data_IF_127572313449
#
_entry.id   IF_127572313449
#
_cell.length_a   1.000
_cell.length_b   1.000
_cell.length_c   1.000
_cell.angle_alpha   90.00
_cell.angle_beta   90.00
_cell.angle_gamma   90.00
#
_symmetry.space_group_name_H-M   'P 1'
#
loop_
_entity.id
_entity.type
_entity.pdbx_description
1 polymer ?
#
# COMPACT_ATOMS: atom_id res chain seq x y z
N UNK A 1 21.64 -19.16 14.78
CA UNK A 1 20.78 -17.87 14.64
C UNK A 1 21.64 -16.94 13.56
N UNK A 2 22.73 -17.81 13.07
CA UNK A 2 23.67 -16.76 12.05
C UNK A 2 23.08 -17.66 10.86
N UNK A 3 22.55 -18.15 10.45
CA UNK A 3 22.45 -19.28 9.34
C UNK A 3 20.89 -18.48 8.23
N UNK A 4 20.95 -17.43 8.68
CA UNK A 4 19.93 -15.97 8.00
C UNK A 4 20.39 -14.73 7.98
N UNK A 5 21.49 -14.21 8.88
CA UNK A 5 22.41 -13.04 8.92
C UNK A 5 21.92 -12.44 7.16
N UNK A 6 22.79 -13.60 5.70
CA UNK A 6 22.20 -13.52 4.59
C UNK A 6 21.35 -12.88 4.11
N UNK A 7 20.34 -13.16 4.56
CA UNK A 7 18.90 -12.37 4.11
C UNK A 7 18.75 -11.14 4.73
N UNK A 8 18.88 -10.63 5.48
CA UNK A 8 19.21 -9.38 6.21
C UNK A 8 20.25 -8.61 5.36
N UNK A 9 21.29 -9.15 4.93
CA UNK A 9 22.31 -8.18 4.19
C UNK A 9 21.70 -8.66 2.94
N UNK A 10 20.79 -8.72 2.13
CA UNK A 10 20.89 -9.18 0.93
C UNK A 10 19.73 -8.08 1.03
N UNK A 11 18.77 -7.42 1.79
CA UNK A 11 18.04 -6.71 2.21
C UNK A 11 18.49 -5.12 2.08
N UNK A 12 19.61 -5.41 3.32
CA UNK A 12 20.37 -4.22 3.47
C UNK A 12 21.48 -3.53 1.94
N UNK A 13 21.83 -4.44 1.32
CA UNK A 13 22.44 -4.54 0.41
C UNK A 13 22.01 -3.70 -0.94
N UNK A 14 20.27 -3.76 -1.10
CA UNK A 14 19.57 -3.60 -2.03
C UNK A 14 19.61 -2.09 -2.20
N UNK A 15 19.44 -1.52 -3.57
CA UNK A 15 20.01 -0.48 -3.53
C UNK A 15 18.54 0.58 -3.40
N UNK A 16 18.72 1.66 -2.61
CA UNK A 16 17.56 2.62 -2.00
C UNK A 16 17.41 2.90 -3.47
N UNK A 17 16.10 2.97 -3.69
CA UNK A 17 15.63 4.06 -4.75
C UNK A 17 16.07 5.16 -4.53
N UNK A 18 16.78 5.97 -5.89
CA UNK A 18 16.85 7.63 -5.83
C UNK A 18 15.85 8.71 -5.24
N UNK A 19 15.61 9.26 -4.28
CA UNK A 19 14.95 10.12 -3.98
C UNK A 19 14.44 10.91 -5.29
N UNK A 20 14.36 10.77 -6.06
CA UNK A 20 13.41 11.23 -7.32
C UNK A 20 13.05 10.22 -8.27
N UNK A 21 13.28 8.93 -7.81
CA UNK A 21 12.87 7.08 -8.57
C UNK A 21 10.87 8.25 -8.97
N UNK A 22 10.76 7.55 -9.98
CA UNK A 22 9.30 7.84 -10.38
C UNK A 22 8.82 6.13 -9.33
N UNK A 23 7.49 6.41 -8.66
CA UNK A 23 6.74 5.21 -8.31
C UNK A 23 7.31 3.46 -9.43
N UNK A 24 6.76 3.68 -10.81
CA UNK A 24 7.09 2.93 -11.56
C UNK A 24 8.46 2.19 -11.45
N UNK A 25 9.49 3.10 -11.02
CA UNK A 25 11.13 2.67 -11.26
C UNK A 25 11.25 1.44 -9.93
N UNK A 26 10.81 2.52 -8.93
CA UNK A 26 10.41 1.49 -7.16
C UNK A 26 10.16 0.59 -7.62
N UNK A 27 8.79 0.51 -8.07
CA UNK A 27 8.29 -0.72 -8.21
C UNK A 27 8.81 -1.73 -9.05
N UNK A 28 9.30 -1.56 -9.95
CA UNK A 28 10.63 -2.38 -11.23
C UNK A 28 11.50 -3.31 -10.56
N UNK A 29 12.33 -2.03 -9.71
CA UNK A 29 13.52 -2.36 -8.89
C UNK A 29 12.74 -3.47 -7.88
N UNK A 30 11.84 -2.52 -6.97
CA UNK A 30 11.27 -4.08 -5.54
C UNK A 30 10.69 -5.50 -6.29
N UNK A 31 10.07 -5.10 -7.84
CA UNK A 31 9.92 -6.69 -8.32
C UNK A 31 11.30 -7.24 -8.45
N UNK A 32 12.07 -7.34 -9.12
CA UNK A 32 13.64 -7.49 -9.42
C UNK A 32 14.15 -8.06 -8.22
N UNK A 33 14.46 -7.49 -7.10
CA UNK A 33 15.02 -7.78 -5.67
C UNK A 33 14.19 -8.85 -5.44
N UNK A 34 12.79 -9.05 -5.42
CA UNK A 34 11.93 -10.17 -5.04
C UNK A 34 12.12 -11.28 -5.98
N UNK A 35 12.06 -11.16 -7.25
CA UNK A 35 12.51 -12.37 -8.17
C UNK A 35 14.03 -13.04 -7.59
N UNK A 36 14.98 -11.95 -7.14
CA UNK A 36 16.57 -12.85 -6.80
C UNK A 36 16.06 -13.46 -5.12
N UNK A 37 15.89 -12.99 -4.45
CA UNK A 37 15.73 -13.01 -3.10
C UNK A 37 14.47 -14.61 -3.37
N UNK A 38 13.53 -14.72 -3.71
CA UNK A 38 12.52 -15.61 -3.92
C UNK A 38 12.68 -17.19 -3.49
N UNK A 39 13.32 -17.65 -4.61
CA UNK A 39 13.54 -18.97 -4.37
C UNK A 39 14.21 -19.44 -3.17
N UNK A 40 15.24 -18.91 -2.63
CA UNK A 40 16.08 -18.93 -1.23
C UNK A 40 15.31 -18.96 -0.05
N UNK A 41 14.66 -17.58 -0.32
CA UNK A 41 13.17 -16.72 0.77
C UNK A 41 12.38 -17.50 0.98
N UNK A 42 11.67 -18.02 -0.01
CA UNK A 42 10.46 -18.75 0.41
C UNK A 42 10.55 -20.01 0.98
N UNK A 43 11.61 -20.85 0.51
CA UNK A 43 11.95 -22.09 1.39
C UNK A 43 12.07 -22.18 2.52
N UNK A 44 12.87 -20.93 2.53
CA UNK A 44 13.22 -20.73 4.20
C UNK A 44 12.11 -20.61 5.09
N UNK A 45 11.16 -19.16 4.63
CA UNK A 45 9.91 -18.93 5.06
C UNK A 45 8.79 -20.53 5.50
N UNK A 46 8.51 -21.13 4.50
CA UNK A 46 7.80 -22.38 4.86
C UNK A 46 8.46 -23.02 5.66
N UNK A 47 9.69 -23.49 6.07
CA UNK A 47 10.50 -24.46 7.11
C UNK A 47 10.46 -23.71 8.38
N UNK A 48 10.59 -22.27 8.29
CA UNK A 48 10.36 -21.54 9.59
C UNK A 48 8.75 -21.70 10.21
N UNK A 49 7.93 -21.56 9.46
CA UNK A 49 6.34 -21.84 9.44
C UNK A 49 6.38 -23.00 9.92
N UNK A 50 6.78 -24.21 9.52
CA UNK A 50 6.55 -25.64 9.75
C UNK A 50 7.61 -26.10 11.51
N UNK A 51 8.25 -25.09 11.88
CA UNK A 51 8.90 -25.33 12.75
C UNK A 51 8.24 -24.44 13.77
N UNK A 52 7.14 -23.19 13.74
CA UNK A 52 6.85 -22.67 14.33
C UNK A 52 5.61 -23.27 14.72
N UNK A 53 4.82 -23.84 13.49
CA UNK A 53 3.60 -24.52 14.02
C UNK A 53 3.67 -25.82 15.19
N UNK A 54 5.04 -26.22 14.61
CA UNK A 54 5.16 -27.29 15.67
C UNK A 54 5.62 -27.23 16.98
N UNK A 55 6.27 -25.77 17.27
CA UNK A 55 7.19 -25.78 18.30
C UNK A 55 6.66 -24.46 19.02
N UNK A 56 5.23 -23.37 18.31
CA UNK A 56 5.50 -22.62 19.51
C UNK A 56 6.02 -21.71 19.78
N UNK A 57 7.50 -21.34 19.25
CA UNK A 57 9.26 -21.13 19.57
C UNK A 57 8.34 -19.68 19.27
N UNK A 58 8.49 -18.62 20.28
CA UNK A 58 8.45 -17.16 20.18
C UNK A 58 9.13 -16.32 19.18
N UNK A 59 10.39 -16.71 19.06
CA UNK A 59 11.56 -16.45 17.71
C UNK A 59 11.23 -16.30 16.56
N UNK A 60 10.41 -17.86 16.39
CA UNK A 60 10.13 -17.93 14.79
C UNK A 60 8.90 -17.04 15.01
N UNK A 61 8.12 -17.10 15.40
CA UNK A 61 6.83 -16.15 15.39
C UNK A 61 7.00 -14.84 15.29
N UNK A 62 7.94 -14.24 15.99
CA UNK A 62 8.56 -12.34 16.11
C UNK A 62 9.06 -12.50 14.31
N UNK A 63 9.60 -13.54 14.31
CA UNK A 63 10.38 -13.33 12.85
C UNK A 63 9.22 -13.20 11.39
N UNK A 64 8.11 -14.40 11.56
CA UNK A 64 7.44 -13.98 10.72
C UNK A 64 7.12 -13.42 10.56
N UNK A 65 6.37 -12.47 11.64
CA UNK A 65 5.48 -11.31 12.07
C UNK A 65 6.36 -10.06 11.63
N UNK A 66 7.67 -10.25 11.79
CA UNK A 66 8.47 -9.21 11.31
C UNK A 66 8.33 -9.35 9.52
N UNK A 67 7.87 -10.27 8.94
CA UNK A 67 7.95 -10.77 7.58
C UNK A 67 7.20 -10.35 6.76
N UNK A 68 6.09 -10.42 8.05
CA UNK A 68 4.47 -9.98 7.35
C UNK A 68 4.53 -8.63 7.16
N UNK A 69 4.90 -7.73 8.56
CA UNK A 69 5.01 -6.42 8.66
C UNK A 69 5.96 -5.92 7.29
N UNK A 70 6.96 -6.49 6.97
CA UNK A 70 7.59 -5.96 5.65
C UNK A 70 7.10 -5.94 4.11
N UNK A 71 6.08 -7.29 4.15
CA UNK A 71 5.05 -7.46 3.12
C UNK A 71 4.08 -6.06 2.64
N UNK A 72 3.64 -6.48 4.24
CA UNK A 72 2.80 -5.12 4.52
C UNK A 72 3.21 -3.59 4.03
N UNK A 73 4.59 -2.80 4.48
CA UNK A 73 5.00 -1.85 4.25
C UNK A 73 5.44 -1.91 2.70
N UNK A 74 5.58 -2.72 1.41
CA UNK A 74 5.58 -2.81 -0.09
C UNK A 74 4.08 -2.76 -0.30
N UNK A 75 3.10 -2.78 -0.04
CA UNK A 75 2.14 -2.93 -0.09
C UNK A 75 1.48 -1.48 0.20
N UNK A 76 1.80 -0.72 1.21
CA UNK A 76 1.44 0.60 2.10
C UNK A 76 2.23 1.78 0.76
N UNK A 77 3.27 2.03 1.26
CA UNK A 77 4.44 2.59 0.63
C UNK A 77 4.40 2.47 -1.41
N UNK A 78 4.77 1.32 -1.18
CA UNK A 78 5.12 1.29 -3.01
C UNK A 78 3.60 1.22 -3.78
N UNK A 79 2.66 0.41 -3.35
CA UNK A 79 1.00 0.30 -3.99
C UNK A 79 -0.11 0.88 -3.48
N UNK A 80 0.01 1.27 -2.58
CA UNK A 80 -1.26 2.49 -2.28
C UNK A 80 -2.41 1.25 -1.61
N UNK A 81 -1.96 0.16 -1.70
CA UNK A 81 -2.83 -0.94 -1.39
C UNK A 81 -3.18 -0.95 0.23
N UNK A 82 -3.62 -0.27 1.06
CA UNK A 82 -4.11 0.21 2.33
C UNK A 82 -4.81 -1.52 2.61
N UNK A 83 -5.53 -2.08 1.92
CA UNK A 83 -6.60 -3.40 2.53
C UNK A 83 -5.83 -4.55 2.40
N UNK A 84 -4.87 -4.74 1.60
CA UNK A 84 -3.92 -5.11 1.52
C UNK A 84 -2.93 -5.53 2.58
N UNK A 85 -2.11 -4.31 2.80
CA UNK A 85 -0.70 -3.86 3.56
C UNK A 85 -1.76 -4.28 5.69
N UNK A 86 -3.33 -3.84 5.23
CA UNK A 86 -3.94 -4.39 6.79
C UNK A 86 -3.88 -6.26 7.03
N UNK A 87 -4.21 -6.69 6.04
CA UNK A 87 -4.54 -8.19 5.95
C UNK A 87 -3.16 -8.40 6.80
N UNK A 88 -1.74 -8.12 6.16
CA UNK A 88 -0.41 -8.43 6.32
C UNK A 88 0.17 -8.03 7.97
N UNK A 89 -0.33 -6.67 8.34
CA UNK A 89 -0.16 -6.50 9.64
C UNK A 89 -0.97 -6.86 10.41
N UNK A 90 -2.20 -7.27 10.25
CA UNK A 90 -3.23 -7.91 11.02
C UNK A 90 -2.62 -9.38 11.42
N UNK A 91 -2.08 -10.19 10.23
CA UNK A 91 -1.87 -11.50 10.59
C UNK A 91 0.02 -11.40 11.00
N UNK A 92 0.41 -10.41 11.38
CA UNK A 92 1.63 -9.95 11.94
C UNK A 92 1.17 -9.85 13.33
N UNK A 93 0.12 -9.44 13.98
CA UNK A 93 -0.55 -9.32 15.07
C UNK A 93 -0.67 -10.41 15.64
N UNK A 94 -1.30 -11.42 15.29
CA UNK A 94 -1.86 -12.98 15.28
C UNK A 94 -0.24 -13.52 15.87
N UNK A 95 0.62 -13.69 15.19
CA UNK A 95 1.51 -14.18 15.35
C UNK A 95 2.16 -13.37 16.42
N UNK A 96 2.63 -12.44 16.75
CA UNK A 96 3.47 -11.44 17.77
C UNK A 96 2.33 -10.74 18.25
N UNK A 97 1.30 -10.78 19.02
CA UNK A 97 0.14 -9.96 19.54
C UNK A 97 0.95 -8.59 20.85
N UNK A 98 1.99 -8.60 21.13
CA UNK A 98 2.45 -7.54 21.57
C UNK A 98 3.64 -6.90 20.75
N UNK A 99 3.37 -6.43 19.07
CA UNK A 99 4.30 -6.09 18.31
C UNK A 99 3.57 -5.07 18.30
N UNK A 100 4.08 -4.01 18.96
CA UNK A 100 3.92 -2.40 18.16
C UNK A 100 3.73 -1.89 17.37
N UNK A 101 5.16 -2.31 16.50
CA UNK A 101 5.37 -2.20 15.20
C UNK A 101 4.20 -2.21 14.19
N UNK A 102 3.52 -3.23 14.28
CA UNK A 102 2.70 -3.76 13.62
C UNK A 102 1.18 -3.09 14.06
N UNK A 103 1.09 -3.07 15.49
CA UNK A 103 -0.37 -2.08 15.77
C UNK A 103 0.25 -0.46 15.24
N UNK A 104 1.43 0.05 15.18
CA UNK A 104 1.41 1.43 14.56
C UNK A 104 1.17 1.89 13.12
N UNK A 105 1.75 0.13 12.14
CA UNK A 105 0.93 0.67 10.91
C UNK A 105 0.04 0.30 10.61
N UNK A 106 -0.78 -0.43 11.33
CA UNK A 106 -2.88 -0.90 11.19
C UNK A 106 -3.29 0.76 11.81
N UNK A 107 -2.85 1.24 12.43
CA UNK A 107 -3.26 2.74 12.76
C UNK A 107 -3.41 3.52 11.23
N UNK A 108 -1.21 4.04 11.13
CA UNK A 108 -1.35 4.63 9.73
C UNK A 108 -1.95 4.32 8.49
N UNK A 109 -2.44 2.54 8.05
CA UNK A 109 -2.96 2.07 6.98
C UNK A 109 -4.64 2.36 7.22
N UNK A 110 -4.71 2.11 8.35
CA UNK A 110 -6.67 2.70 8.86
C UNK A 110 -6.45 4.17 8.62
N UNK A 111 -5.98 4.61 8.76
CA UNK A 111 -6.51 6.50 8.46
C UNK A 111 -5.87 6.72 7.21
N UNK A 112 -4.90 6.06 6.57
CA UNK A 112 -4.81 6.10 4.90
C UNK A 112 -5.60 5.76 3.89
N UNK A 113 -6.19 4.29 4.59
CA UNK A 113 -7.30 3.58 3.46
C UNK A 113 -8.37 4.52 2.71
N UNK A 114 -8.69 5.57 3.41
CA UNK A 114 -9.75 6.31 2.73
C UNK A 114 -9.22 7.94 2.52
N UNK A 115 -10.23 8.29 1.45
CA UNK A 115 -9.65 9.55 1.38
C UNK A 115 -10.53 10.40 2.38
N UNK A 116 -9.66 11.52 3.27
CA UNK A 116 -10.09 12.68 4.30
C UNK A 116 -11.01 13.48 3.02
N UNK A 117 -12.55 13.77 3.95
CA UNK A 117 -12.86 14.90 3.67
C UNK A 117 -12.27 16.53 3.11
N UNK A 118 -11.94 16.55 4.92
CA UNK A 118 -11.06 17.90 5.18
C UNK A 118 -9.86 17.98 3.68
N UNK A 119 -8.68 16.98 3.38
CA UNK A 119 -8.10 16.87 2.69
C UNK A 119 -8.32 17.05 1.19
N UNK A 120 -9.58 16.62 0.58
CA UNK A 120 -10.34 16.42 -0.75
C UNK A 120 -10.78 17.73 -0.92
N UNK A 121 -11.41 18.35 0.77
CA UNK A 121 -12.08 20.07 -0.10
C UNK A 121 -11.08 21.17 -0.14
N UNK A 122 -9.44 20.88 -0.03
CA UNK A 122 -8.48 21.75 0.21
C UNK A 122 -8.26 21.72 -1.43
N UNK A 123 -8.95 20.52 -2.15
CA UNK A 123 -8.24 20.61 -3.97
C UNK A 123 -9.08 21.47 -4.98
N UNK A 124 -8.08 22.11 -5.34
CA UNK A 124 -8.98 23.09 -6.25
C UNK A 124 -8.38 23.11 -7.82
N UNK A 125 -8.32 23.89 -8.38
CA UNK A 125 -8.73 23.78 -9.93
C UNK A 125 -7.20 24.23 -9.68
N UNK A 126 -6.17 24.02 -11.00
CA UNK A 126 -4.98 24.67 -10.98
C UNK A 126 -3.77 24.23 -9.98
N UNK A 127 -4.14 23.08 -9.07
CA UNK A 127 -3.10 22.66 -8.42
C UNK A 127 -2.63 21.40 -9.57
N UNK A 128 -0.61 21.25 -9.01
CA UNK A 128 -0.42 19.77 -9.66
C UNK A 128 -0.69 18.93 -9.48
N UNK A 129 -0.25 17.54 -10.11
CA UNK A 129 -0.19 16.27 -9.21
C UNK A 129 0.48 15.65 -8.26
N UNK A 130 1.10 16.72 -8.02
CA UNK A 130 2.63 16.77 -7.05
C UNK A 130 2.14 17.01 -5.57
N UNK A 131 1.24 18.16 -5.84
CA UNK A 131 0.47 18.87 -4.54
C UNK A 131 -0.75 18.10 -4.14
N UNK A 132 -1.78 18.02 -4.89
CA UNK A 132 -2.73 16.89 -5.10
C UNK A 132 -2.19 15.47 -4.10
N UNK A 133 -0.90 14.74 -4.59
CA UNK A 133 -0.44 13.70 -4.16
C UNK A 133 0.32 14.51 -2.47
N UNK A 134 0.69 15.43 -1.84
CA UNK A 134 1.28 15.65 -1.00
C UNK A 134 -0.09 15.59 0.49
N UNK A 135 -1.57 16.36 -0.52
CA UNK A 135 -2.56 16.71 0.43
C UNK A 135 -3.65 15.40 0.95
N UNK A 136 -3.82 14.99 -0.21
CA UNK A 136 -4.74 13.84 -0.69
C UNK A 136 -4.04 12.17 -0.47
N UNK A 137 -3.01 11.91 -0.85
CA UNK A 137 -1.88 11.24 -1.09
C UNK A 137 -2.31 10.42 -2.95
N UNK A 138 -1.69 9.45 -3.17
CA UNK A 138 -1.94 8.70 -3.99
C UNK A 138 -2.87 7.55 -4.10
N UNK A 139 -3.74 7.88 -5.03
CA UNK A 139 -4.49 6.53 -5.21
C UNK A 139 -4.06 5.38 -5.86
N UNK A 140 -4.42 3.88 -5.42
CA UNK A 140 -4.34 2.61 -5.98
C UNK A 140 -3.98 3.14 -7.67
N UNK A 141 -2.62 2.20 -8.33
CA UNK A 141 -2.55 2.07 -9.28
C UNK A 141 -3.76 1.80 -10.45
N UNK A 142 -4.48 1.04 -10.01
CA UNK A 142 -5.35 0.61 -10.98
C UNK A 142 -6.77 1.49 -10.72
N UNK A 143 -6.97 2.43 -10.10
CA UNK A 143 -7.72 3.37 -9.72
C UNK A 143 -7.45 4.90 -10.51
N UNK A 144 -6.43 4.79 -10.94
CA UNK A 144 -5.71 5.48 -11.93
C UNK A 144 -6.28 6.02 -13.39
N UNK A 145 -7.07 6.57 -14.24
CA UNK A 145 -8.17 5.76 -15.06
C UNK A 145 -7.18 7.09 -16.03
N UNK A 146 -6.75 6.60 -17.42
CA UNK A 146 -7.13 7.54 -18.61
C UNK A 146 -8.01 7.85 -19.43
N UNK A 147 -8.68 8.72 -19.71
CA UNK A 147 -10.22 9.02 -20.46
C UNK A 147 -9.60 9.60 -21.76
N UNK A 148 -9.91 9.62 -22.70
CA UNK A 148 -9.84 10.45 -23.71
C UNK A 148 -10.99 11.00 -24.62
N UNK A 149 -11.17 12.26 -24.50
CA UNK A 149 -12.57 13.09 -24.94
C UNK A 149 -12.31 14.28 -25.62
N UNK A 150 -12.57 14.35 -26.91
CA UNK A 150 -12.20 15.27 -27.92
C UNK A 150 -10.61 15.51 -28.72
N UNK A 151 -10.26 13.90 -28.49
CA UNK A 151 -8.65 14.24 -29.19
C UNK A 151 -7.81 14.30 -27.86
N UNK A 152 -8.70 15.22 -26.83
CA UNK A 152 -7.87 15.09 -25.44
C UNK A 152 -7.47 14.00 -24.29
N UNK A 153 -6.07 13.87 -23.43
CA UNK A 153 -5.91 12.52 -22.89
C UNK A 153 -6.42 13.15 -21.01
N UNK A 154 -7.23 12.87 -20.32
CA UNK A 154 -7.53 13.25 -19.25
C UNK A 154 -7.36 12.06 -18.05
N UNK A 155 -6.29 12.11 -17.21
CA UNK A 155 -6.04 12.00 -16.20
C UNK A 155 -6.79 12.06 -14.98
N UNK A 156 -7.57 10.77 -14.72
CA UNK A 156 -8.94 10.70 -13.36
C UNK A 156 -8.20 9.84 -12.22
N UNK A 157 -7.95 10.21 -10.62
CA UNK A 157 -7.25 9.91 -10.27
C UNK A 157 -8.88 9.10 -8.90
N UNK A 158 -8.95 8.36 -8.60
CA UNK A 158 -10.06 7.86 -7.82
C UNK A 158 -9.36 7.38 -6.31
N UNK A 159 -10.66 8.03 -5.50
CA UNK A 159 -10.30 7.81 -4.13
C UNK A 159 -11.36 6.82 -3.57
N UNK A 160 -11.44 5.85 -2.71
CA UNK A 160 -12.31 5.26 -1.89
C UNK A 160 -12.86 6.04 -0.93
N UNK A 161 -13.69 6.46 -0.18
CA UNK A 161 -14.57 7.08 1.06
C UNK A 161 -14.90 5.50 2.18
N UNK A 162 -15.24 5.92 3.24
CA UNK A 162 -15.49 5.37 4.23
C UNK A 162 -16.96 5.21 4.17
N UNK A 163 -17.61 5.76 3.81
CA UNK A 163 -19.10 4.79 3.27
C UNK A 163 -19.09 3.89 2.04
N UNK A 164 -18.04 3.55 1.69
CA UNK A 164 -17.99 2.48 0.24
C UNK A 164 -18.40 2.86 -0.70
N UNK A 165 -18.22 4.60 -1.04
CA UNK A 165 -17.98 5.47 -2.21
C UNK A 165 -17.01 5.92 -2.74
N UNK A 166 -17.01 6.40 -3.79
CA UNK A 166 -15.88 7.27 -4.25
C UNK A 166 -15.96 8.65 -4.54
N UNK A 167 -14.66 9.10 -4.33
CA UNK A 167 -14.18 10.61 -4.93
C UNK A 167 -13.30 10.88 -5.95
N UNK A 168 -13.28 11.48 -6.74
CA UNK A 168 -12.08 11.68 -7.90
C UNK A 168 -12.07 12.91 -8.35
N UNK A 169 -10.70 12.88 -8.46
CA UNK A 169 -9.80 14.16 -9.08
C UNK A 169 -9.24 14.28 -10.29
N UNK A 170 -9.68 14.80 -11.35
CA UNK A 170 -9.67 14.97 -13.28
C UNK A 170 -8.80 16.14 -12.91
N UNK A 171 -7.90 15.87 -13.90
CA UNK A 171 -6.16 16.53 -14.66
C UNK A 171 -6.55 16.55 -15.97
N UNK A 172 -6.21 17.43 -16.54
CA UNK A 172 -5.89 18.13 -18.07
C UNK A 172 -4.18 18.65 -17.91
N UNK A 173 -3.15 17.49 -18.84
CA UNK A 173 -1.88 18.15 -18.72
C UNK A 173 -1.81 18.32 -17.37
N UNK A 174 -1.62 17.23 -16.76
CA UNK A 174 -1.20 17.05 -14.96
C UNK A 174 -1.65 18.08 -14.04
N UNK A 175 -3.14 19.02 -14.59
CA UNK A 175 -3.33 20.09 -13.95
C UNK A 175 -4.77 19.70 -13.27
N UNK A 176 -5.27 19.67 -12.03
CA UNK A 176 -6.42 20.25 -11.51
C UNK A 176 -7.71 20.63 -12.58
N UNK A 177 -8.76 20.43 -13.29
CA UNK A 177 -9.62 20.82 -13.56
C UNK A 177 -10.97 20.81 -13.22
N UNK A 178 -11.31 19.55 -12.64
CA UNK A 178 -12.36 19.25 -12.02
C UNK A 178 -12.19 18.37 -10.39
N UNK A 179 -13.22 18.28 -9.61
CA UNK A 179 -13.06 17.17 -8.42
C UNK A 179 -14.78 17.26 -8.01
N UNK A 180 -15.20 15.62 -7.86
CA UNK A 180 -16.27 15.24 -7.72
C UNK A 180 -16.05 14.27 -6.28
N UNK A 181 -16.52 14.83 -5.21
CA UNK A 181 -16.49 13.98 -3.65
C UNK A 181 -17.52 12.49 -4.08
N UNK A 182 -18.52 12.49 -5.08
CA UNK A 182 -19.68 11.49 -5.06
C UNK A 182 -19.65 10.92 -6.19
N UNK A 183 -18.16 10.44 -7.02
CA UNK A 183 -18.02 10.06 -8.05
C UNK A 183 -18.66 8.84 -8.14
N UNK A 184 -18.81 7.76 -6.78
CA UNK A 184 -19.54 6.87 -6.89
C UNK A 184 -20.42 6.70 -5.54
N UNK A 185 -21.40 5.95 -5.78
CA UNK A 185 -22.51 6.22 -4.37
C UNK A 185 -22.00 4.90 -4.12
N UNK A 186 -22.21 5.25 -2.61
CA UNK A 186 -21.80 3.77 -1.98
C UNK A 186 -23.31 2.68 -2.42
N UNK A 187 -22.82 1.44 -2.07
CA UNK A 187 -23.47 0.38 -2.54
C UNK A 187 -24.98 0.38 -1.23
N UNK A 188 -26.16 0.44 -2.20
CA UNK A 188 -27.01 0.68 -1.35
C UNK A 188 -27.15 -0.09 -0.22
N UNK A 189 -28.17 -0.04 1.36
CA UNK A 189 -28.00 -1.01 2.23
C UNK A 189 -28.33 -2.06 1.91
N UNK A 190 -28.58 -2.76 1.80
CA UNK A 190 -29.61 -4.46 1.35
C UNK A 190 -30.80 -3.65 2.59
N UNK A 191 -31.53 -3.53 2.17
CA UNK A 191 -32.84 -3.26 2.92
C UNK A 191 -32.82 -4.88 3.81
N UNK A 192 -32.60 -5.17 4.66
CA UNK A 192 -32.56 -6.43 5.63
C UNK A 192 -34.42 -6.58 5.94
N UNK A 193 -35.08 -7.72 4.75
CA UNK A 193 -35.92 -8.41 4.62
C UNK A 193 -35.81 -9.43 5.77
#
# INVERSE_FOLDING_TARGET
MSDYSWIESVRKAQPVPQPTASRKQMIESALETNKRLEPTYVAFIDRLKEYNDRTHDPRAAKFLAREKILVGDQYMDLLSRYDKALEFYRAAVELDPTNQDANQRIAIAESRRFVSMTAFANVHAGMKEDDVRKLVGLPREDWIKQVVQNGRVYSVWIYPKSDGGASAIYFDNSVVYHTNWNAAAPPAAAQSR
#
